data_IF_740447668411
#
_entry.id   IF_740447668411
#
_cell.length_a   1.000
_cell.length_b   1.000
_cell.length_c   1.000
_cell.angle_alpha   90.00
_cell.angle_beta   90.00
_cell.angle_gamma   90.00
#
_symmetry.space_group_name_H-M   'P 1'
#
loop_
_entity.id
_entity.type
_entity.pdbx_description
1 polymer ?
#
# COMPACT_ATOMS: atom_id res chain seq x y z
N UNK A 1 -16.41 -5.16 22.53
CA UNK A 1 -15.79 -5.54 22.59
C UNK A 1 -15.49 -5.33 22.36
N UNK A 2 -15.19 -5.41 22.53
CA UNK A 2 -14.34 -5.73 22.13
C UNK A 2 -13.69 -6.60 21.58
N UNK A 3 -13.60 -6.49 22.08
CA UNK A 3 -13.46 -7.02 21.81
C UNK A 3 -13.07 -7.76 21.11
N UNK A 4 -13.63 -8.60 20.87
CA UNK A 4 -14.47 -8.94 19.49
C UNK A 4 -13.28 -8.59 18.33
N UNK A 5 -12.52 -7.18 18.49
CA UNK A 5 -11.83 -7.01 17.46
C UNK A 5 -10.31 -7.50 18.12
N UNK A 6 -10.53 -8.19 19.42
CA UNK A 6 -9.47 -8.94 19.17
C UNK A 6 -9.59 -10.57 18.83
N UNK A 7 -10.53 -11.59 18.31
CA UNK A 7 -10.88 -12.04 17.19
C UNK A 7 -10.21 -12.19 15.73
N UNK A 8 -10.38 -11.28 15.80
CA UNK A 8 -9.68 -10.73 14.90
C UNK A 8 -8.25 -10.44 14.24
N UNK A 9 -7.58 -10.49 15.52
CA UNK A 9 -5.68 -10.30 15.78
C UNK A 9 -5.33 -11.31 14.66
N UNK A 10 -5.68 -12.21 14.03
CA UNK A 10 -4.97 -13.05 13.40
C UNK A 10 -5.23 -12.87 12.05
N UNK A 11 -6.12 -11.81 12.16
CA UNK A 11 -6.18 -11.19 10.61
C UNK A 11 -5.28 -10.12 10.32
N UNK A 12 -5.35 -9.19 11.53
CA UNK A 12 -4.45 -7.95 11.69
C UNK A 12 -4.79 -7.31 13.04
N UNK A 13 -3.62 -6.66 13.13
CA UNK A 13 -3.36 -5.98 14.71
C UNK A 13 -3.68 -4.37 13.59
N UNK A 14 -4.71 -3.46 14.92
CA UNK A 14 -5.07 -2.30 14.59
C UNK A 14 -3.80 -1.33 14.75
N UNK A 15 -2.75 -1.79 14.43
CA UNK A 15 -1.54 -1.07 14.44
C UNK A 15 -1.04 -1.33 12.41
N UNK A 16 -1.32 -2.15 12.45
CA UNK A 16 -1.13 -2.99 11.14
C UNK A 16 -1.94 -2.09 10.46
N UNK A 17 -3.42 -2.24 10.46
CA UNK A 17 -4.47 -1.51 9.81
C UNK A 17 -4.13 -0.10 9.74
N UNK A 18 -3.66 0.75 11.32
CA UNK A 18 -3.46 2.27 10.93
C UNK A 18 -2.71 2.63 10.08
N UNK A 19 -1.66 1.68 9.91
CA UNK A 19 -0.17 2.03 8.85
C UNK A 19 -0.77 1.92 7.08
N UNK A 20 -1.71 0.79 7.22
CA UNK A 20 -2.17 0.61 5.83
C UNK A 20 -2.98 1.82 5.29
N UNK A 21 -3.83 1.89 6.38
CA UNK A 21 -4.48 3.62 6.54
C UNK A 21 -3.92 4.46 6.24
N UNK A 22 -2.65 5.16 6.83
CA UNK A 22 -2.01 6.01 6.64
C UNK A 22 -1.72 6.16 5.48
N UNK A 23 -0.97 4.81 5.06
CA UNK A 23 0.09 5.23 3.67
C UNK A 23 -0.89 5.60 2.64
N UNK A 24 -2.15 5.23 2.42
CA UNK A 24 -3.34 4.92 1.12
C UNK A 24 -3.37 5.87 1.45
N UNK A 25 -4.05 6.53 2.91
CA UNK A 25 -4.45 8.04 2.59
C UNK A 25 -3.08 9.50 1.93
N UNK A 26 -2.20 8.86 2.54
CA UNK A 26 -1.04 9.68 2.04
C UNK A 26 -1.38 9.76 0.73
N UNK A 27 -1.12 8.40 -0.29
CA UNK A 27 -0.53 8.77 -1.69
C UNK A 27 -2.01 9.33 -1.81
N UNK A 28 -3.39 8.89 -1.73
CA UNK A 28 -4.11 9.29 -2.32
C UNK A 28 -4.49 11.39 -2.01
N UNK A 29 -4.11 11.19 -1.13
CA UNK A 29 -3.91 12.83 -1.14
C UNK A 29 -2.60 13.47 -1.60
N UNK A 30 -1.85 12.78 -2.28
CA UNK A 30 -0.63 13.23 -3.16
C UNK A 30 0.35 13.86 -2.25
N UNK A 31 -0.32 13.46 -0.65
CA UNK A 31 1.08 13.64 0.41
C UNK A 31 2.38 12.81 -0.05
N UNK A 32 2.23 11.19 0.12
CA UNK A 32 3.25 11.02 -0.72
C UNK A 32 3.04 10.47 -2.57
N UNK A 33 4.07 10.40 -3.25
CA UNK A 33 3.58 11.16 -4.67
C UNK A 33 4.56 9.48 -5.39
N UNK A 34 3.88 9.23 -6.62
CA UNK A 34 4.77 8.26 -7.44
C UNK A 34 6.14 8.26 -7.43
N UNK A 35 7.05 7.16 -6.78
CA UNK A 35 8.54 7.19 -6.84
C UNK A 35 9.10 7.77 -5.35
N UNK A 36 8.21 8.29 -4.42
CA UNK A 36 8.66 9.04 -3.20
C UNK A 36 8.99 7.39 -2.52
N UNK A 37 10.48 7.50 -1.86
CA UNK A 37 11.07 6.43 -0.90
C UNK A 37 9.96 6.60 0.38
N UNK A 38 9.82 5.66 0.93
CA UNK A 38 8.99 5.70 2.58
C UNK A 38 10.17 5.56 3.65
N UNK A 39 10.40 6.49 4.63
CA UNK A 39 11.22 6.84 5.51
C UNK A 39 10.65 6.10 6.32
N UNK A 40 11.24 4.42 6.60
CA UNK A 40 10.91 3.28 7.48
C UNK A 40 11.06 3.85 9.67
N UNK A 41 11.85 4.39 9.87
CA UNK A 41 12.33 4.40 10.64
C UNK A 41 11.34 6.13 10.81
N UNK A 42 11.28 7.24 10.55
CA UNK A 42 10.55 8.20 10.75
C UNK A 42 9.23 7.79 10.63
N UNK A 43 8.87 7.07 9.98
CA UNK A 43 7.14 6.60 9.74
C UNK A 43 7.02 5.60 11.17
N UNK A 44 7.69 4.79 11.69
CA UNK A 44 7.23 3.75 12.66
C UNK A 44 7.16 4.89 13.84
N UNK A 45 8.45 5.45 13.89
CA UNK A 45 8.34 6.37 14.95
C UNK A 45 6.67 7.54 15.32
N UNK A 46 7.00 8.11 13.92
CA UNK A 46 5.67 8.78 13.37
C UNK A 46 4.34 8.10 13.90
N UNK A 47 4.24 6.79 13.92
CA UNK A 47 3.00 6.22 13.99
C UNK A 47 2.83 5.22 15.14
N UNK A 48 3.90 5.61 16.04
CA UNK A 48 4.38 5.01 17.54
C UNK A 48 3.85 3.55 17.10
N UNK A 49 4.88 2.36 16.01
CA UNK A 49 4.55 1.36 15.71
C UNK A 49 5.65 0.96 15.65
N UNK A 50 6.24 -0.45 16.14
CA UNK A 50 7.40 -1.35 15.47
C UNK A 50 7.68 -1.50 14.31
N UNK A 51 8.85 -1.31 14.14
CA UNK A 51 9.47 -1.46 12.63
C UNK A 51 8.84 -2.96 12.14
N UNK A 52 8.82 -3.81 12.66
CA UNK A 52 8.02 -5.11 12.42
C UNK A 52 6.67 -4.83 11.91
N UNK A 53 5.96 -4.24 12.27
CA UNK A 53 4.58 -4.34 12.27
C UNK A 53 4.69 -3.05 11.01
N UNK A 54 5.33 -1.96 10.89
CA UNK A 54 5.85 -1.18 10.25
C UNK A 54 5.61 -2.00 8.68
N UNK A 55 6.51 -2.62 8.42
CA UNK A 55 7.03 -3.31 7.15
C UNK A 55 5.84 -4.39 7.17
N UNK A 56 5.01 -4.88 7.57
CA UNK A 56 4.19 -5.66 7.29
C UNK A 56 3.12 -5.18 6.80
N UNK A 57 3.00 -3.78 7.49
CA UNK A 57 1.43 -3.23 6.68
C UNK A 57 2.27 -2.82 5.68
N UNK A 58 3.30 -2.49 5.17
CA UNK A 58 4.02 -1.88 3.97
C UNK A 58 4.06 -2.94 3.11
N UNK A 59 4.09 -4.35 3.68
CA UNK A 59 4.23 -5.66 2.61
C UNK A 59 2.82 -5.80 2.16
N UNK A 60 1.81 -5.62 2.78
CA UNK A 60 0.79 -5.90 2.47
C UNK A 60 -0.09 -4.67 1.08
N UNK A 61 1.04 -3.42 1.27
CA UNK A 61 0.60 -2.28 0.35
C UNK A 61 1.57 -3.08 -1.19
N UNK A 62 2.50 -3.44 -0.70
CA UNK A 62 2.92 -3.86 -1.85
C UNK A 62 1.93 -5.26 -3.15
N UNK A 63 1.31 -5.74 -2.05
CA UNK A 63 0.30 -6.85 -2.54
C UNK A 63 -0.58 -6.17 -3.67
N UNK A 64 -1.22 -4.87 -3.08
CA UNK A 64 -1.97 -4.09 -3.69
C UNK A 64 -1.72 -3.33 -4.25
N UNK A 65 -0.45 -3.45 -5.00
CA UNK A 65 0.29 -2.39 -5.96
C UNK A 65 0.31 -1.22 -5.70
N UNK A 66 0.30 -1.22 -4.59
CA UNK A 66 0.24 1.02 -4.53
C UNK A 66 1.93 1.27 -3.69
N UNK A 67 2.26 -0.18 -3.36
CA UNK A 67 4.12 0.31 -3.06
C UNK A 67 4.51 -0.85 -4.13
N UNK A 68 5.93 -0.30 -4.04
CA UNK A 68 6.99 -1.80 -4.53
C UNK A 68 8.02 -1.68 -3.43
N UNK A 69 8.75 -2.98 -3.55
CA UNK A 69 10.06 -3.34 -2.44
C UNK A 69 11.38 -3.60 -3.31
N UNK A 70 11.74 -2.78 -3.08
CA UNK A 70 13.39 -3.08 -4.18
C UNK A 70 14.58 -3.19 -2.95
N UNK A 71 15.23 -4.30 -3.66
CA UNK A 71 16.11 -4.95 -2.48
C UNK A 71 17.20 -4.06 -2.23
N UNK A 72 17.50 -4.11 -0.84
CA UNK A 72 18.19 -3.09 0.22
C UNK A 72 18.18 -1.86 -0.34
N UNK A 73 16.75 -1.29 -1.00
CA UNK A 73 16.14 0.06 -1.25
C UNK A 73 14.71 0.30 -0.26
N UNK A 74 14.15 -0.69 0.45
CA UNK A 74 13.22 0.07 1.18
C UNK A 74 11.85 -0.27 -0.06
N UNK A 75 10.91 0.58 0.98
CA UNK A 75 9.38 0.47 0.03
C UNK A 75 9.54 2.31 -0.62
N UNK A 76 8.60 2.06 -1.72
CA UNK A 76 8.76 3.31 -2.24
C UNK A 76 7.18 3.42 -3.28
N UNK A 77 6.43 4.70 -3.59
CA UNK A 77 5.17 4.51 -3.99
C UNK A 77 5.07 4.10 -5.54
N UNK A 78 4.62 3.44 -5.56
CA UNK A 78 4.35 2.66 -7.10
C UNK A 78 4.29 4.21 -7.95
N UNK A 79 5.02 3.37 -9.11
CA UNK A 79 5.19 4.54 -10.27
C UNK A 79 4.76 4.36 -11.39
N UNK A 80 3.54 4.80 -11.89
CA UNK A 80 2.83 4.66 -13.21
C UNK A 80 3.20 5.59 -14.37
N UNK A 81 3.50 5.15 -15.17
CA UNK A 81 3.73 6.32 -16.62
C UNK A 81 2.55 6.04 -17.43
N UNK A 82 2.57 6.65 -18.58
CA UNK A 82 1.53 6.84 -19.40
C UNK A 82 1.37 5.00 -19.51
N UNK A 83 2.24 4.68 -20.24
CA UNK A 83 2.55 3.46 -20.62
C UNK A 83 2.06 2.43 -19.86
N UNK A 84 2.20 2.45 -18.38
CA UNK A 84 2.27 1.35 -17.32
C UNK A 84 0.40 1.54 -17.56
N UNK A 85 -0.43 2.78 -17.06
CA UNK A 85 -1.47 3.26 -16.78
C UNK A 85 -2.08 2.25 -17.85
N UNK A 86 -1.85 2.58 -19.63
CA UNK A 86 -2.46 1.84 -20.52
C UNK A 86 -2.64 0.64 -20.46
N UNK A 87 -1.70 -0.06 -20.18
CA UNK A 87 -1.40 -1.58 -20.00
C UNK A 87 -2.76 -1.73 -19.17
N UNK A 88 -2.48 -1.67 -18.05
CA UNK A 88 -3.26 -1.55 -17.05
C UNK A 88 -4.81 -1.86 -17.22
N UNK A 89 -5.11 -0.38 -18.31
CA UNK A 89 -6.27 -0.15 -19.02
C UNK A 89 -6.74 -1.33 -19.75
N UNK A 90 -5.96 -1.37 -20.75
CA UNK A 90 -6.26 -2.21 -21.96
C UNK A 90 -6.41 -3.69 -21.08
N UNK A 91 -5.93 -4.48 -20.41
CA UNK A 91 -6.12 -5.55 -19.56
C UNK A 91 -7.38 -5.55 -19.09
N UNK A 92 -7.73 -4.57 -18.29
CA UNK A 92 -8.71 -4.59 -17.46
C UNK A 92 -10.14 -4.36 -18.60
N UNK A 93 -10.38 -3.90 -19.52
CA UNK A 93 -11.52 -3.69 -20.91
C UNK A 93 -11.62 -5.05 -21.31
N UNK A 94 -10.49 -5.74 -21.74
CA UNK A 94 -11.07 -6.94 -22.47
C UNK A 94 -11.61 -7.74 -21.37
N UNK A 95 -11.48 -7.76 -20.19
CA UNK A 95 -11.50 -8.75 -19.35
C UNK A 95 -13.08 -8.68 -19.21
N UNK A 96 -13.84 -7.33 -19.42
CA UNK A 96 -15.16 -7.17 -18.93
C UNK A 96 -15.63 -7.40 -20.23
N UNK A 97 -15.11 -7.76 -21.03
CA UNK A 97 -15.87 -7.61 -22.26
C UNK A 97 -15.78 -6.51 -22.61
N UNK A 98 -15.50 -6.48 -22.57
CA UNK A 98 -15.09 -5.83 -22.91
C UNK A 98 -15.06 -5.33 -22.94
N UNK A 99 -14.79 -4.92 -23.12
CA UNK A 99 -14.94 -3.88 -23.14
C UNK A 99 -14.43 -3.74 -22.73
N UNK A 100 -14.61 -3.58 -22.69
CA UNK A 100 -14.10 -2.80 -22.50
C UNK A 100 -13.44 -2.39 -22.65
N UNK A 101 -13.41 -2.32 -23.22
CA UNK A 101 -13.22 -1.57 -23.31
C UNK A 101 -12.27 -1.42 -22.95
N UNK A 102 -12.00 -0.95 -23.07
CA UNK A 102 -11.44 -1.19 -22.94
C UNK A 102 -11.35 -0.82 -22.90
#
# INVERSE_FOLDING_TARGET
MEDVSVARAGIGTPQREAVVTYVRRAVVLGELQPGDKLREVKLAAALNVSRPTLREALSLLVQDGLLVQEPYRGFSVTRLDAGALRDIARTRVPLDGIAVAG
#
